data_IF_704150687796
#
_entry.id   IF_704150687796
#
_cell.length_a   1.000
_cell.length_b   1.000
_cell.length_c   1.000
_cell.angle_alpha   90.00
_cell.angle_beta   90.00
_cell.angle_gamma   90.00
#
_symmetry.space_group_name_H-M   'P 1'
#
loop_
_entity.id
_entity.type
_entity.pdbx_description
1 polymer ?
#
# COMPACT_ATOMS: atom_id res chain seq x y z
N UNK A 1 -6.62 -14.99 -51.06
CA UNK A 1 -7.15 -15.09 -49.88
C UNK A 1 -6.52 -14.18 -48.74
N UNK A 2 -6.84 -12.35 -49.24
CA UNK A 2 -5.74 -11.44 -48.68
C UNK A 2 -6.10 -11.91 -47.21
N UNK A 3 -5.14 -12.39 -46.39
CA UNK A 3 -4.85 -11.70 -45.34
C UNK A 3 -4.46 -10.63 -44.75
N UNK A 4 -5.63 -9.79 -44.17
CA UNK A 4 -5.68 -8.32 -43.46
C UNK A 4 -4.11 -8.67 -42.59
N UNK A 5 -3.21 -8.18 -42.75
CA UNK A 5 -2.47 -7.54 -41.77
C UNK A 5 -3.15 -6.46 -41.01
N UNK A 6 -4.07 -7.20 -39.65
CA UNK A 6 -4.39 -6.20 -38.80
C UNK A 6 -3.51 -5.40 -38.00
N UNK A 7 -2.78 -4.35 -38.33
CA UNK A 7 -2.30 -3.20 -37.15
C UNK A 7 -2.80 -3.71 -35.64
N UNK A 8 -1.97 -3.90 -35.02
CA UNK A 8 -1.90 -4.11 -33.70
C UNK A 8 -2.87 -3.70 -32.81
N UNK A 9 -3.45 -3.85 -31.55
CA UNK A 9 -4.34 -2.98 -30.85
C UNK A 9 -2.89 -2.08 -29.68
N UNK A 10 -2.93 -0.82 -30.28
CA UNK A 10 -2.24 0.01 -28.95
C UNK A 10 -2.76 0.52 -27.69
N UNK A 11 -2.56 0.10 -26.84
CA UNK A 11 -3.40 0.19 -25.64
C UNK A 11 -1.90 0.86 -24.95
N UNK A 12 -2.50 1.55 -23.87
CA UNK A 12 -1.71 3.09 -22.57
C UNK A 12 -1.61 2.27 -21.64
N UNK A 13 -1.19 1.73 -20.87
CA UNK A 13 -1.20 1.80 -19.42
C UNK A 13 -0.17 2.31 -18.12
N UNK A 14 -0.82 3.24 -17.40
CA UNK A 14 -0.22 4.02 -16.96
C UNK A 14 -0.19 3.23 -15.42
N UNK A 15 0.94 3.61 -14.52
CA UNK A 15 1.05 3.10 -13.53
C UNK A 15 2.43 4.21 -12.82
N UNK A 16 2.49 4.05 -11.21
CA UNK A 16 3.36 4.56 -10.41
C UNK A 16 4.82 3.87 -10.05
N UNK A 17 4.59 2.29 -10.30
CA UNK A 17 5.64 1.64 -8.90
C UNK A 17 7.13 1.76 -9.68
N UNK A 18 7.49 2.75 -10.29
CA UNK A 18 8.77 3.00 -10.67
C UNK A 18 8.99 2.20 -12.25
N UNK A 19 10.51 2.75 -12.85
CA UNK A 19 10.73 2.37 -14.06
C UNK A 19 12.00 1.60 -13.16
N UNK A 20 11.91 0.46 -15.07
CA UNK A 20 12.73 -1.04 -15.55
C UNK A 20 12.93 -0.58 -17.06
N UNK A 21 13.85 -0.22 -17.25
CA UNK A 21 13.92 -0.53 -18.85
C UNK A 21 14.75 -1.24 -19.03
N UNK A 22 15.71 -2.61 -18.08
CA UNK A 22 16.16 -3.57 -18.13
C UNK A 22 15.15 -4.66 -17.98
N UNK A 23 13.96 -4.32 -18.08
CA UNK A 23 13.05 -5.52 -16.91
C UNK A 23 12.75 -6.50 -18.83
N UNK A 24 13.41 -7.62 -18.49
CA UNK A 24 13.13 -8.89 -19.51
C UNK A 24 11.51 -9.56 -19.16
N UNK A 25 11.10 -10.67 -20.40
CA UNK A 25 9.86 -10.92 -19.97
C UNK A 25 9.43 -12.02 -19.07
N UNK A 26 10.63 -12.29 -18.74
CA UNK A 26 10.71 -13.82 -17.55
C UNK A 26 10.51 -13.28 -16.40
N UNK A 27 8.96 -13.67 -15.87
CA UNK A 27 8.43 -12.55 -14.52
C UNK A 27 8.76 -13.14 -13.39
N UNK A 28 10.09 -14.03 -13.35
CA UNK A 28 10.68 -14.67 -12.16
C UNK A 28 12.05 -14.16 -12.11
N UNK A 29 13.04 -13.98 -13.46
CA UNK A 29 13.77 -13.98 -13.03
C UNK A 29 14.62 -11.84 -12.24
N UNK A 30 13.07 -11.43 -11.95
CA UNK A 30 13.15 -9.95 -11.75
C UNK A 30 12.84 -9.91 -10.08
N UNK A 31 13.49 -8.39 -9.44
CA UNK A 31 13.14 -8.25 -8.41
C UNK A 31 12.66 -6.49 -8.48
N UNK A 32 11.69 -6.33 -7.00
CA UNK A 32 11.25 -5.33 -6.77
C UNK A 32 10.01 -5.18 -7.98
N UNK A 33 8.98 -3.84 -7.27
CA UNK A 33 8.14 -3.39 -7.74
C UNK A 33 8.32 -3.24 -9.43
N UNK A 34 9.36 -2.19 -9.52
CA UNK A 34 9.18 -1.38 -10.95
C UNK A 34 9.50 -2.86 -11.88
N UNK A 35 10.49 -3.96 -11.82
CA UNK A 35 10.76 -4.96 -13.10
C UNK A 35 10.24 -5.94 -12.94
N UNK A 36 9.15 -6.12 -11.57
CA UNK A 36 8.45 -7.20 -11.56
C UNK A 36 7.32 -6.96 -12.69
N UNK A 37 6.67 -5.93 -12.61
CA UNK A 37 5.01 -5.42 -13.14
C UNK A 37 5.91 -5.00 -14.69
N UNK A 38 7.26 -4.34 -14.83
CA UNK A 38 7.23 -4.31 -16.17
C UNK A 38 7.52 -5.85 -16.95
N UNK A 39 8.08 -6.84 -16.49
CA UNK A 39 8.08 -7.54 -16.74
C UNK A 39 7.11 -8.66 -17.18
N UNK A 40 5.88 -8.55 -16.47
CA UNK A 40 4.70 -9.18 -16.62
C UNK A 40 3.81 -8.51 -17.75
N UNK A 41 3.99 -7.33 -17.74
CA UNK A 41 3.76 -6.67 -19.13
C UNK A 41 4.31 -6.84 -20.57
N UNK A 42 5.91 -6.96 -20.49
CA UNK A 42 6.68 -7.58 -21.35
C UNK A 42 6.21 -9.12 -22.01
N UNK A 43 6.26 -9.70 -21.08
CA UNK A 43 5.55 -11.31 -21.41
C UNK A 43 4.16 -11.37 -22.04
N UNK A 44 3.31 -10.04 -21.49
CA UNK A 44 1.88 -10.23 -22.73
C UNK A 44 2.41 -9.87 -23.87
N UNK A 45 3.38 -8.44 -24.01
CA UNK A 45 3.47 -8.53 -25.06
C UNK A 45 3.82 -9.44 -26.35
N UNK A 46 5.00 -10.59 -25.50
CA UNK A 46 5.64 -11.39 -26.48
C UNK A 46 4.64 -12.58 -26.79
N UNK A 47 3.56 -12.35 -25.66
CA UNK A 47 2.55 -13.68 -26.39
C UNK A 47 1.50 -13.05 -26.75
N UNK A 48 1.34 -11.79 -27.21
CA UNK A 48 0.43 -11.28 -27.54
C UNK A 48 0.42 -10.04 -28.88
N UNK A 49 1.03 -10.81 -29.87
CA UNK A 49 1.81 -10.11 -30.92
C UNK A 49 0.79 -9.04 -31.44
N UNK A 50 -0.57 -9.43 -31.58
CA UNK A 50 -1.67 -8.93 -31.68
C UNK A 50 -1.94 -7.12 -31.23
N UNK A 51 -1.76 -7.13 -29.67
CA UNK A 51 -1.60 -6.30 -28.79
C UNK A 51 -0.56 -5.55 -28.35
N UNK A 52 -0.28 -4.18 -28.91
CA UNK A 52 0.92 -3.21 -28.40
C UNK A 52 0.67 -3.12 -26.55
N UNK A 53 1.18 -3.33 -25.69
CA UNK A 53 1.05 -2.48 -24.41
C UNK A 53 2.20 -1.60 -24.13
N UNK A 54 2.03 -0.24 -24.57
CA UNK A 54 3.14 0.98 -23.91
C UNK A 54 2.45 1.27 -22.14
N UNK A 55 3.93 1.38 -21.63
CA UNK A 55 4.15 1.69 -20.39
C UNK A 55 4.10 2.76 -19.67
N UNK A 56 2.99 4.02 -19.35
CA UNK A 56 3.59 5.06 -18.50
C UNK A 56 3.94 5.33 -17.01
N UNK A 57 5.07 5.95 -16.83
CA UNK A 57 5.52 5.67 -15.49
C UNK A 57 5.47 7.29 -14.88
N UNK A 58 4.16 7.10 -13.68
CA UNK A 58 3.56 8.29 -13.15
C UNK A 58 4.20 8.43 -12.33
N UNK A 59 5.06 9.79 -11.44
CA UNK A 59 5.01 10.04 -10.53
C UNK A 59 4.16 9.91 -9.30
N UNK A 60 4.77 8.60 -8.25
CA UNK A 60 3.51 8.34 -7.27
C UNK A 60 2.83 9.81 -6.38
N UNK A 61 2.94 10.86 -6.20
CA UNK A 61 2.90 11.87 -5.41
C UNK A 61 1.69 12.67 -6.47
N UNK A 62 2.24 12.53 -7.24
CA UNK A 62 1.32 13.40 -8.75
C UNK A 62 0.19 12.62 -9.79
N UNK A 63 0.00 11.18 -9.54
CA UNK A 63 -0.25 10.35 -9.85
C UNK A 63 -2.10 11.19 -10.12
N UNK A 64 -2.53 10.98 -9.05
CA UNK A 64 -3.96 11.67 -8.74
C UNK A 64 -4.33 12.93 -9.23
N UNK A 65 -3.57 13.78 -9.33
CA UNK A 65 -3.86 14.92 -10.18
C UNK A 65 -3.66 14.83 -11.34
N UNK A 66 -2.57 13.99 -12.04
CA UNK A 66 -2.46 13.43 -13.56
C UNK A 66 -3.57 13.27 -13.81
N UNK A 67 -4.11 12.10 -13.08
CA UNK A 67 -5.46 11.37 -13.82
C UNK A 67 -6.90 12.44 -13.90
N UNK A 68 -6.75 13.11 -12.96
CA UNK A 68 -7.88 14.41 -12.92
C UNK A 68 -7.83 14.86 -13.96
N UNK A 69 -6.94 15.71 -14.44
CA UNK A 69 -6.83 16.54 -15.70
C UNK A 69 -6.66 15.89 -16.90
N UNK A 70 -6.12 14.75 -17.24
CA UNK A 70 -6.48 13.90 -18.30
C UNK A 70 -7.77 13.04 -18.33
N UNK A 71 -8.77 12.70 -17.51
CA UNK A 71 -10.12 12.91 -17.26
C UNK A 71 -10.99 13.72 -17.53
N UNK A 72 -10.13 15.10 -17.24
CA UNK A 72 -11.01 16.16 -17.74
C UNK A 72 -11.21 16.70 -19.25
N UNK A 73 -9.74 16.06 -19.90
CA UNK A 73 -8.92 16.50 -21.18
C UNK A 73 -9.14 15.15 -22.36
N UNK A 74 -10.04 14.47 -22.21
CA UNK A 74 -10.08 13.24 -22.23
C UNK A 74 -8.92 12.19 -22.82
N UNK A 75 -7.69 12.40 -22.32
CA UNK A 75 -6.61 12.13 -22.53
C UNK A 75 -6.48 10.80 -21.97
N UNK A 76 -7.31 10.11 -20.63
CA UNK A 76 -6.78 8.84 -20.15
C UNK A 76 -6.19 8.21 -20.45
N UNK A 77 -5.49 7.11 -19.96
CA UNK A 77 -4.72 6.18 -20.39
C UNK A 77 -5.77 4.88 -20.46
N UNK A 78 -5.95 4.46 -21.48
CA UNK A 78 -6.80 3.17 -21.38
C UNK A 78 -6.95 2.09 -20.30
N UNK A 79 -6.07 1.74 -19.46
CA UNK A 79 -5.74 1.43 -18.12
C UNK A 79 -4.83 2.43 -17.00
N UNK A 80 -5.49 2.17 -16.07
CA UNK A 80 -4.09 3.11 -14.90
C UNK A 80 -4.41 2.52 -14.08
N UNK A 81 -3.61 2.56 -12.71
CA UNK A 81 -3.10 2.40 -11.46
C UNK A 81 -4.16 2.97 -10.84
N UNK A 82 -5.17 2.31 -9.33
CA UNK A 82 -5.60 3.25 -8.44
C UNK A 82 -5.69 2.54 -7.41
N UNK A 83 -5.51 3.58 -6.28
CA UNK A 83 -5.98 2.17 -4.67
C UNK A 83 -7.21 2.86 -4.50
N UNK A 84 -7.86 1.63 -3.90
CA UNK A 84 -9.25 1.67 -3.14
C UNK A 84 -9.73 2.77 -2.64
N UNK A 85 -8.89 3.51 -2.12
CA UNK A 85 -9.24 4.81 -1.18
C UNK A 85 -9.78 6.48 -2.36
N UNK A 86 -9.18 5.92 -3.87
CA UNK A 86 -9.58 6.91 -4.79
C UNK A 86 -10.98 6.18 -5.30
N UNK A 87 -11.31 5.49 -5.18
CA UNK A 87 -12.69 5.22 -6.15
C UNK A 87 -14.26 5.45 -5.86
N UNK A 88 -14.33 6.24 -4.81
CA UNK A 88 -15.31 7.32 -4.89
C UNK A 88 -15.18 8.43 -5.04
N UNK A 89 -13.59 8.78 -5.11
CA UNK A 89 -13.58 10.23 -6.25
C UNK A 89 -14.12 10.23 -7.42
N UNK A 90 -13.32 9.44 -8.42
CA UNK A 90 -13.16 9.03 -9.56
C UNK A 90 -14.72 8.13 -10.13
N UNK A 91 -15.26 7.60 -9.23
CA UNK A 91 -16.58 6.86 -9.75
C UNK A 91 -17.87 7.55 -9.52
N UNK A 92 -17.73 8.41 -8.63
CA UNK A 92 -18.99 9.72 -8.66
C UNK A 92 -18.91 10.57 -9.68
N UNK A 93 -17.73 10.94 -10.46
CA UNK A 93 -17.49 11.88 -11.49
C UNK A 93 -17.96 10.91 -13.12
N UNK A 94 -18.19 9.93 -13.00
CA UNK A 94 -18.62 8.69 -13.88
C UNK A 94 -16.78 8.65 -15.02
N UNK A 95 -15.62 9.14 -13.98
CA UNK A 95 -14.53 8.87 -14.66
C UNK A 95 -14.16 7.40 -15.42
N UNK A 96 -14.48 6.48 -13.95
CA UNK A 96 -13.96 5.22 -14.36
C UNK A 96 -15.04 4.35 -14.57
N UNK A 97 -14.96 2.72 -14.91
CA UNK A 97 -15.93 2.00 -15.41
C UNK A 97 -16.30 1.40 -14.65
N UNK A 98 -17.61 0.62 -14.39
CA UNK A 98 -18.62 0.18 -13.39
C UNK A 98 -18.01 -1.28 -14.11
N UNK A 99 -17.21 -2.56 -13.79
CA UNK A 99 -16.67 -3.64 -14.12
C UNK A 99 -17.67 -4.69 -13.63
N UNK A 100 -18.79 -4.44 -12.97
CA UNK A 100 -19.55 -5.72 -12.46
C UNK A 100 -20.21 -6.84 -13.67
N UNK A 101 -19.66 -8.03 -13.26
CA UNK A 101 -20.06 -8.77 -13.80
C UNK A 101 -19.07 -8.93 -15.41
N UNK A 102 -18.00 -8.06 -15.56
CA UNK A 102 -17.26 -8.30 -16.61
C UNK A 102 -16.18 -9.32 -16.16
N UNK A 103 -15.60 -9.62 -15.29
CA UNK A 103 -14.61 -10.94 -14.85
C UNK A 103 -15.03 -11.83 -15.36
N UNK A 104 -16.06 -12.56 -15.43
CA UNK A 104 -16.25 -13.73 -15.99
C UNK A 104 -16.59 -14.22 -17.15
N UNK A 105 -16.82 -12.76 -17.80
CA UNK A 105 -16.47 -12.89 -19.49
C UNK A 105 -15.60 -13.63 -20.12
N UNK A 106 -14.64 -12.89 -18.95
CA UNK A 106 -12.73 -12.80 -19.69
C UNK A 106 -11.78 -14.07 -18.81
N UNK A 107 -12.87 -14.84 -17.85
CA UNK A 107 -12.41 -16.17 -17.61
C UNK A 107 -11.72 -15.64 -16.12
N UNK A 108 -12.01 -14.60 -15.02
CA UNK A 108 -11.51 -14.14 -13.83
C UNK A 108 -12.56 -14.71 -12.86
N UNK A 109 -12.39 -15.52 -12.09
CA UNK A 109 -13.17 -16.41 -11.56
C UNK A 109 -13.40 -15.23 -9.95
N UNK A 110 -14.84 -13.92 -10.17
CA UNK A 110 -14.52 -13.47 -8.52
C UNK A 110 -15.25 -13.95 -7.66
N UNK A 111 -15.46 -15.46 -7.68
CA UNK A 111 -15.31 -16.13 -6.31
C UNK A 111 -14.08 -16.62 -5.55
N UNK A 112 -13.06 -16.58 -6.70
CA UNK A 112 -11.68 -16.62 -6.04
C UNK A 112 -10.77 -15.24 -4.87
N UNK A 113 -11.57 -14.00 -5.44
CA UNK A 113 -11.38 -13.21 -4.93
C UNK A 113 -11.39 -13.33 -3.18
N UNK A 114 -10.64 -13.15 -2.30
CA UNK A 114 -10.92 -12.64 -0.83
C UNK A 114 -11.67 -11.39 -0.45
N UNK A 115 -12.80 -11.62 0.64
CA UNK A 115 -14.02 -10.55 0.99
C UNK A 115 -13.26 -9.28 1.03
N UNK A 116 -12.22 -8.80 1.61
CA UNK A 116 -11.48 -7.74 1.90
C UNK A 116 -11.08 -7.01 0.37
N UNK A 117 -10.62 -8.31 -0.56
CA UNK A 117 -10.42 -7.04 -1.32
C UNK A 117 -11.73 -7.36 -2.57
N UNK A 118 -12.74 -7.82 -2.52
CA UNK A 118 -13.88 -7.40 -3.00
C UNK A 118 -14.62 -6.51 -2.62
N UNK A 119 -14.82 -6.19 -1.02
CA UNK A 119 -14.72 -4.72 -0.41
C UNK A 119 -13.94 -3.58 -1.02
N UNK A 120 -12.96 -4.22 -1.11
CA UNK A 120 -12.04 -2.86 -1.48
C UNK A 120 -12.39 -2.11 -3.43
N UNK A 121 -13.20 -3.35 -4.32
CA UNK A 121 -13.34 -2.95 -5.44
C UNK A 121 -14.71 -2.46 -5.48
N UNK A 122 -15.60 -2.41 -4.20
CA UNK A 122 -16.90 -2.22 -4.41
C UNK A 122 -17.44 -0.57 -3.80
N UNK A 123 -17.64 -0.20 -4.56
CA UNK A 123 -18.38 1.65 -4.10
C UNK A 123 -19.43 1.42 -4.51
N UNK A 124 -20.85 2.16 -3.72
CA UNK A 124 -22.26 2.21 -4.25
C UNK A 124 -22.43 1.26 -4.95
N UNK A 125 -22.41 0.16 -4.86
CA UNK A 125 -23.10 -0.40 -5.59
C UNK A 125 -22.96 -1.14 -6.75
N UNK A 126 -21.48 -0.56 -7.57
CA UNK A 126 -20.73 -0.81 -8.38
C UNK A 126 -19.15 -1.39 -8.37
N UNK A 127 -19.06 -2.18 -8.94
CA UNK A 127 -17.34 -3.05 -9.14
C UNK A 127 -16.62 -1.60 -9.84
N UNK A 128 -15.51 -1.16 -9.18
CA UNK A 128 -15.13 -0.07 -10.16
C UNK A 128 -13.42 -0.50 -10.36
N UNK A 129 -12.57 -1.38 -10.01
CA UNK A 129 -11.61 -2.08 -10.58
C UNK A 129 -11.56 -3.55 -10.73
N UNK A 130 -10.40 -3.86 -11.52
CA UNK A 130 -9.57 -5.59 -11.48
C UNK A 130 -8.32 -5.28 -10.68
N UNK A 131 -8.39 -6.36 -9.52
CA UNK A 131 -7.67 -6.15 -8.30
C UNK A 131 -6.45 -6.76 -8.70
N UNK A 132 -5.19 -6.24 -8.09
CA UNK A 132 -4.12 -6.40 -8.38
C UNK A 132 -3.61 -7.15 -6.79
N UNK A 133 -3.36 -6.27 -6.01
CA UNK A 133 -3.13 -6.64 -4.29
C UNK A 133 -3.52 -5.99 -3.63
N UNK A 134 -3.18 -6.70 -2.00
CA UNK A 134 -3.50 -6.19 -1.06
C UNK A 134 -2.34 -5.62 -0.42
N UNK A 135 -2.04 -4.29 0.35
CA UNK A 135 -1.06 -3.89 1.41
C UNK A 135 -1.05 -3.49 2.29
N UNK A 136 -0.37 -3.23 3.04
CA UNK A 136 -0.61 -3.06 4.67
C UNK A 136 1.15 -2.69 5.20
N UNK A 137 0.73 -1.87 6.27
CA UNK A 137 2.10 -1.64 7.55
C UNK A 137 2.65 -3.04 7.75
N UNK A 138 4.25 -2.78 8.14
CA UNK A 138 4.64 -3.97 8.62
C UNK A 138 5.49 -3.24 9.66
N UNK A 139 6.42 -4.02 10.61
CA UNK A 139 7.54 -3.85 11.09
C UNK A 139 8.77 -4.57 10.19
N UNK A 140 9.45 -3.97 9.99
CA UNK A 140 10.75 -4.48 9.61
C UNK A 140 11.85 -4.28 9.96
N UNK A 141 12.64 -5.15 10.70
CA UNK A 141 13.43 -5.26 11.97
C UNK A 141 14.68 -5.98 11.50
N UNK A 142 15.83 -4.85 12.24
CA UNK A 142 17.05 -5.14 12.22
C UNK A 142 17.20 -6.40 13.10
N UNK A 143 17.54 -7.62 13.15
CA UNK A 143 17.43 -8.93 13.67
C UNK A 143 18.62 -8.79 14.60
N UNK A 144 19.87 -8.19 14.05
CA UNK A 144 21.00 -8.12 14.89
C UNK A 144 21.00 -7.23 15.54
N UNK A 145 20.47 -5.93 15.06
CA UNK A 145 20.34 -4.65 16.58
C UNK A 145 19.66 -5.35 17.77
N UNK A 146 18.18 -5.90 17.16
CA UNK A 146 17.48 -7.01 18.13
C UNK A 146 18.21 -7.81 19.30
N UNK A 147 18.45 -8.27 18.32
CA UNK A 147 19.64 -9.41 19.33
C UNK A 147 21.14 -8.48 20.49
N UNK A 148 21.61 -7.72 19.78
CA UNK A 148 22.25 -7.03 20.53
C UNK A 148 21.91 -6.68 21.77
N UNK A 149 20.30 -5.73 21.55
CA UNK A 149 19.41 -5.10 22.17
C UNK A 149 18.89 -6.26 23.55
N UNK A 150 18.80 -7.05 23.39
CA UNK A 150 18.42 -8.36 24.11
C UNK A 150 16.90 -8.93 24.10
N UNK A 151 16.11 -8.14 22.67
CA UNK A 151 15.16 -8.08 21.82
C UNK A 151 14.69 -9.28 20.95
N UNK A 152 15.41 -10.46 21.08
CA UNK A 152 15.24 -11.83 20.30
C UNK A 152 15.16 -13.24 21.30
N UNK A 153 14.23 -14.17 20.85
CA UNK A 153 14.23 -15.17 21.20
C UNK A 153 13.87 -16.51 20.08
N UNK A 154 14.35 -17.46 20.06
CA UNK A 154 14.32 -18.31 19.39
C UNK A 154 14.44 -18.04 17.92
N UNK A 155 15.45 -16.94 17.44
CA UNK A 155 15.81 -16.32 16.47
C UNK A 155 14.33 -15.29 15.92
N UNK A 156 13.59 -15.26 16.54
CA UNK A 156 13.14 -14.04 16.30
C UNK A 156 12.30 -12.79 16.65
N UNK A 157 12.02 -11.92 16.50
CA UNK A 157 12.29 -10.39 17.48
C UNK A 157 11.53 -10.54 18.58
N UNK A 158 11.54 -10.41 19.63
CA UNK A 158 10.09 -10.10 20.95
C UNK A 158 9.73 -8.35 20.44
N UNK A 159 8.50 -8.45 20.06
CA UNK A 159 7.38 -7.20 19.82
C UNK A 159 7.24 -6.75 21.08
N UNK A 160 7.20 -5.48 21.48
CA UNK A 160 6.39 -5.35 22.32
C UNK A 160 4.49 -4.99 22.56
N UNK A 161 4.09 -5.14 23.70
CA UNK A 161 2.57 -5.05 24.17
C UNK A 161 1.75 -4.52 24.50
N UNK A 162 2.67 -3.18 24.65
CA UNK A 162 1.85 -2.07 25.92
C UNK A 162 3.14 -1.16 25.03
N UNK A 163 2.81 0.19 25.22
CA UNK A 163 3.50 1.34 25.50
C UNK A 163 4.58 1.31 26.21
N UNK A 164 4.73 1.19 27.72
CA UNK A 164 5.59 1.13 28.42
C UNK A 164 6.63 0.00 28.00
N UNK A 165 6.20 -1.13 27.33
CA UNK A 165 7.03 -2.22 26.61
C UNK A 165 7.64 -1.88 25.57
N UNK A 166 7.10 -0.87 24.80
CA UNK A 166 7.93 -0.48 23.20
C UNK A 166 8.80 0.72 24.11
N UNK A 167 8.30 1.41 24.96
CA UNK A 167 9.96 2.59 25.29
C UNK A 167 10.53 1.87 26.11
N UNK A 168 10.37 0.98 26.95
CA UNK A 168 11.45 -0.34 27.37
C UNK A 168 12.76 -0.82 26.41
N UNK A 169 11.61 -1.36 25.20
CA UNK A 169 12.83 -1.85 24.01
C UNK A 169 13.52 -0.84 23.42
N UNK A 170 13.00 0.70 23.35
CA UNK A 170 13.49 1.87 22.81
C UNK A 170 14.73 2.17 23.07
N UNK A 171 14.98 2.11 25.06
CA UNK A 171 15.61 2.00 25.50
C UNK A 171 16.68 0.93 25.44
N UNK A 172 16.65 -0.07 25.37
CA UNK A 172 17.48 -1.49 25.24
C UNK A 172 17.97 -1.18 23.67
N UNK A 173 17.50 -0.76 22.81
CA UNK A 173 17.93 -0.39 21.38
C UNK A 173 18.90 0.81 21.34
N UNK A 174 18.14 1.89 22.10
CA UNK A 174 19.60 3.29 22.52
C UNK A 174 20.86 2.65 23.29
N UNK A 175 20.59 1.77 24.28
CA UNK A 175 21.62 1.05 25.24
C UNK A 175 23.24 0.47 24.12
N UNK A 176 22.26 0.02 22.58
CA UNK A 176 23.25 -0.78 22.23
C UNK A 176 23.28 0.15 20.94
N UNK A 177 23.37 1.42 20.86
CA UNK A 177 23.75 2.75 19.99
C UNK A 177 22.56 3.24 18.73
N UNK A 178 22.01 2.13 18.77
CA UNK A 178 20.16 2.55 17.48
C UNK A 178 19.26 3.37 18.03
N UNK A 179 18.90 3.74 17.27
CA UNK A 179 17.50 4.42 17.56
C UNK A 179 16.27 3.06 17.31
N UNK A 180 14.89 3.01 18.29
CA UNK A 180 14.31 1.81 17.76
C UNK A 180 13.44 2.08 16.76
N UNK A 181 13.08 2.69 16.49
CA UNK A 181 12.13 3.25 15.13
C UNK A 181 12.18 3.99 14.15
N UNK A 182 12.42 3.89 13.10
CA UNK A 182 12.50 4.49 11.64
C UNK A 182 11.22 4.48 11.14
N UNK A 183 10.30 5.66 11.11
CA UNK A 183 9.44 5.91 9.96
C UNK A 183 9.61 7.32 9.62
N UNK A 184 8.93 7.39 8.37
CA UNK A 184 8.72 8.61 7.49
C UNK A 184 7.44 8.66 7.17
N UNK A 185 6.04 7.88 8.17
CA UNK A 185 4.96 8.06 8.01
C UNK A 185 4.27 7.90 9.11
N UNK A 186 2.53 9.16 8.97
CA UNK A 186 2.10 8.81 9.82
C UNK A 186 0.79 7.51 9.93
N UNK A 187 1.23 7.04 9.07
CA UNK A 187 0.25 5.64 8.89
C UNK A 187 0.22 4.57 10.38
N UNK A 188 1.38 4.79 11.25
CA UNK A 188 1.73 3.90 11.90
C UNK A 188 0.78 4.17 13.53
N UNK A 189 0.77 5.93 13.49
CA UNK A 189 -0.65 6.03 14.21
C UNK A 189 -1.93 5.76 13.85
N UNK A 190 -2.15 5.49 12.85
CA UNK A 190 -3.85 5.26 12.08
C UNK A 190 -4.01 3.73 12.92
N UNK A 191 -2.60 2.60 12.42
CA UNK A 191 -2.90 1.38 13.29
C UNK A 191 -3.17 1.77 14.85
N UNK A 192 -1.99 2.42 15.43
CA UNK A 192 -2.30 2.46 17.11
C UNK A 192 -3.41 3.16 17.30
N UNK A 193 -3.87 3.99 16.49
CA UNK A 193 -5.64 4.76 16.63
C UNK A 193 -6.68 3.36 16.74
N UNK A 194 -6.32 2.87 15.86
CA UNK A 194 -7.30 1.84 15.65
C UNK A 194 -7.53 0.55 16.88
N UNK A 195 -6.45 0.35 16.97
CA UNK A 195 -5.96 -0.56 17.83
C UNK A 195 -7.07 -0.73 19.57
N UNK A 196 -7.53 1.17 19.62
CA UNK A 196 -8.21 1.62 20.45
C UNK A 196 -9.51 1.40 20.15
N UNK A 197 -10.13 0.72 19.23
CA UNK A 197 -11.50 0.86 19.03
C UNK A 197 -11.73 2.50 17.98
N UNK A 198 -10.85 2.90 17.94
CA UNK A 198 -11.44 5.02 17.46
C UNK A 198 -10.80 4.67 16.01
N UNK A 199 -11.19 5.88 15.32
CA UNK A 199 -11.18 6.38 14.18
C UNK A 199 -11.01 7.78 14.41
N UNK A 200 -10.53 8.45 13.18
CA UNK A 200 -10.56 9.80 12.40
C UNK A 200 -11.76 10.87 12.37
N UNK A 201 -12.89 9.39 12.10
CA UNK A 201 -13.68 10.15 11.74
C UNK A 201 -14.70 8.56 11.74
N UNK A 202 -16.46 9.42 11.65
CA UNK A 202 -17.01 8.10 11.81
C UNK A 202 -18.74 8.70 11.00
N UNK A 203 -19.04 8.77 9.93
CA UNK A 203 -19.75 9.09 8.93
C UNK A 203 -19.22 10.49 8.85
N UNK A 204 -20.28 11.57 9.36
CA UNK A 204 -20.16 12.80 9.09
C UNK A 204 -19.19 13.67 10.62
N UNK A 205 -19.12 12.66 11.38
CA UNK A 205 -18.61 13.37 13.00
C UNK A 205 -16.52 13.19 12.77
N UNK A 206 -16.45 14.12 13.18
CA UNK A 206 -14.43 14.35 13.29
C UNK A 206 -14.73 13.69 14.71
N UNK A 207 -13.27 13.07 14.64
CA UNK A 207 -12.80 12.43 15.85
C UNK A 207 -11.58 12.27 15.68
N UNK A 208 -10.60 13.39 15.56
CA UNK A 208 -9.14 13.39 15.27
C UNK A 208 -8.74 14.29 17.30
N UNK A 209 -9.71 14.61 17.97
CA UNK A 209 -9.39 15.35 19.16
C UNK A 209 -10.23 14.45 19.91
N UNK A 210 -9.61 12.94 20.02
CA UNK A 210 -10.00 11.83 21.39
C UNK A 210 -8.99 11.58 22.21
N UNK A 211 -9.00 10.85 23.44
CA UNK A 211 -8.29 10.30 24.07
C UNK A 211 -7.16 9.17 23.37
N UNK A 212 -7.85 8.12 22.54
CA UNK A 212 -7.11 7.37 21.69
C UNK A 212 -6.21 7.72 20.54
N UNK A 213 -6.52 9.35 20.07
CA UNK A 213 -5.63 9.31 18.90
C UNK A 213 -4.40 10.20 19.79
N UNK A 214 -4.50 10.65 21.02
CA UNK A 214 -3.93 11.12 21.83
C UNK A 214 -2.83 10.32 22.30
N UNK A 215 -3.32 9.08 22.73
CA UNK A 215 -2.66 8.04 22.94
C UNK A 215 -1.32 7.76 21.91
N UNK A 216 -2.27 7.60 20.91
CA UNK A 216 -1.59 7.27 19.29
C UNK A 216 -0.06 8.20 19.01
N UNK A 217 -0.77 9.17 19.28
CA UNK A 217 0.51 10.60 19.59
C UNK A 217 1.77 10.72 20.13
N UNK A 218 0.93 10.51 21.78
CA UNK A 218 2.01 10.62 22.86
C UNK A 218 2.97 9.41 22.84
N UNK A 219 2.50 8.34 22.27
CA UNK A 219 4.11 6.88 22.39
C UNK A 219 4.93 7.60 21.43
N UNK A 220 4.58 7.89 20.15
CA UNK A 220 5.42 8.62 19.50
C UNK A 220 6.23 10.28 19.93
N UNK A 221 6.10 10.91 20.72
CA UNK A 221 6.92 12.27 21.10
C UNK A 221 7.06 11.65 22.20
N UNK A 222 6.52 10.53 23.25
CA UNK A 222 7.97 9.84 24.06
C UNK A 222 9.05 8.69 23.33
N UNK A 223 8.72 8.55 22.39
CA UNK A 223 9.86 8.04 21.41
C UNK A 223 11.19 8.30 21.71
N UNK A 224 10.28 10.03 20.72
CA UNK A 224 11.05 11.00 20.38
C UNK A 224 11.95 11.64 21.47
N UNK A 225 11.55 12.11 22.38
CA UNK A 225 11.87 12.18 24.03
C UNK A 225 13.23 11.29 24.69
N UNK A 226 12.89 9.75 23.90
CA UNK A 226 13.83 9.18 24.56
C UNK A 226 14.98 9.24 23.61
N UNK A 227 14.79 9.87 22.22
CA UNK A 227 15.91 10.15 21.60
C UNK A 227 15.89 8.38 20.50
N UNK A 228 14.91 7.82 20.52
CA UNK A 228 14.79 6.59 20.31
C UNK A 228 13.66 6.59 18.72
N UNK A 229 13.22 7.72 18.16
CA UNK A 229 12.51 8.17 16.67
C UNK A 229 12.87 9.80 16.53
N UNK A 230 13.14 9.54 15.29
CA UNK A 230 13.34 11.17 14.70
C UNK A 230 12.28 11.69 13.89
N UNK A 231 11.50 13.03 13.99
CA UNK A 231 10.46 12.96 12.88
C UNK A 231 10.75 13.45 12.34
N UNK A 232 11.99 13.93 12.37
CA UNK A 232 12.39 15.03 10.50
C UNK A 232 12.68 13.98 9.89
N UNK A 233 12.56 12.96 9.57
CA UNK A 233 12.75 11.64 8.51
C UNK A 233 12.01 11.41 7.44
N UNK A 234 11.52 11.90 6.46
CA UNK A 234 11.02 11.86 5.42
C UNK A 234 10.92 10.53 5.32
N UNK A 235 10.02 9.58 3.82
CA UNK A 235 10.23 8.50 3.73
C UNK A 235 11.53 7.86 3.69
N UNK A 236 12.14 8.48 2.22
CA UNK A 236 13.42 7.52 2.30
C UNK A 236 14.83 8.15 2.92
N UNK A 237 14.33 9.31 3.64
CA UNK A 237 15.42 9.24 4.73
C UNK A 237 15.37 8.63 5.80
N UNK A 238 14.38 7.50 6.33
CA UNK A 238 13.86 6.92 6.92
C UNK A 238 14.29 5.30 6.74
N UNK A 239 14.35 4.77 5.61
CA UNK A 239 14.23 4.03 4.85
C UNK A 239 15.73 3.69 4.91
N UNK A 240 16.49 5.27 4.55
CA UNK A 240 17.89 5.02 4.42
C UNK A 240 18.83 4.84 5.65
N UNK A 241 18.25 5.31 6.80
CA UNK A 241 18.53 5.77 8.49
C UNK A 241 18.90 4.31 8.33
N UNK A 242 17.32 2.95 8.16
CA UNK A 242 17.35 1.95 8.94
C UNK A 242 18.52 0.84 8.23
N UNK A 243 18.12 0.96 6.40
CA UNK A 243 18.82 0.11 5.94
C UNK A 243 20.64 0.23 6.40
N UNK A 244 21.07 1.54 6.95
CA UNK A 244 22.69 1.83 7.61
C UNK A 244 22.92 1.14 8.47
N UNK A 245 21.66 0.32 9.56
CA UNK A 245 21.49 0.33 10.69
C UNK A 245 22.13 1.27 11.84
N UNK A 246 21.36 1.92 11.98
CA UNK A 246 21.13 2.93 12.54
C UNK A 246 19.64 2.94 13.81
N UNK A 247 18.98 2.06 13.07
CA UNK A 247 17.18 1.33 14.11
C UNK A 247 17.49 0.29 14.19
N UNK A 248 16.67 -0.44 15.40
CA UNK A 248 16.09 -1.45 14.89
C UNK A 248 15.05 -1.81 14.30
N UNK A 249 13.86 -0.84 14.15
CA UNK A 249 12.73 -1.55 13.27
C UNK A 249 12.66 -0.25 12.59
N UNK A 250 11.91 -0.47 11.16
CA UNK A 250 11.36 0.32 10.20
C UNK A 250 9.91 0.05 10.59
N UNK A 251 9.07 1.08 10.04
CA UNK A 251 7.67 1.11 9.91
C UNK A 251 7.79 1.32 8.69
N UNK A 252 7.62 0.39 7.73
CA UNK A 252 7.06 0.63 6.45
C UNK A 252 5.81 -0.46 6.01
N UNK A 253 5.69 -0.99 4.43
CA UNK A 253 4.78 -1.73 3.70
C UNK A 253 5.50 -2.75 3.10
N UNK A 254 4.33 -3.72 2.46
CA UNK A 254 4.68 -4.98 2.00
C UNK A 254 4.96 -4.70 0.79
N UNK A 255 5.53 -3.52 0.14
CA UNK A 255 6.06 -3.24 -1.16
C UNK A 255 7.48 -3.31 -1.04
N UNK A 256 8.26 -2.96 -0.29
CA UNK A 256 9.76 -3.19 0.25
C UNK A 256 10.03 -4.54 0.94
N UNK A 257 9.22 -5.74 0.55
CA UNK A 257 10.17 -6.53 1.74
C UNK A 257 10.96 -7.45 1.14
N UNK A 258 10.99 -7.59 -0.59
CA UNK A 258 11.45 -8.05 -1.69
C UNK A 258 12.73 -7.73 -1.96
N UNK A 259 12.55 -6.24 -1.94
CA UNK A 259 14.17 -5.15 -1.85
C UNK A 259 14.88 -5.26 -0.75
N UNK A 260 14.46 -5.48 0.43
CA UNK A 260 15.15 -5.42 1.48
C UNK A 260 15.71 -6.44 2.11
N UNK A 261 15.10 -7.92 2.06
CA UNK A 261 15.39 -9.05 1.52
C UNK A 261 16.68 -9.32 0.95
N UNK A 262 17.00 -8.27 -0.06
CA UNK A 262 18.07 -8.62 -1.04
C UNK A 262 19.51 -7.51 -1.07
N UNK A 263 18.84 -6.23 -0.19
CA UNK A 263 19.99 -5.49 -0.36
C UNK A 263 20.04 -4.94 1.01
N UNK A 264 19.53 -5.04 2.49
CA UNK A 264 20.21 -4.91 3.53
C UNK A 264 21.44 -5.99 4.06
N UNK A 265 22.67 -5.65 4.78
CA UNK A 265 23.89 -6.30 5.21
C UNK A 265 23.54 -6.72 6.53
N UNK A 266 22.41 -6.94 7.11
CA UNK A 266 21.75 -7.31 8.52
C UNK A 266 21.53 -8.69 8.14
N UNK A 267 20.61 -9.10 9.17
CA UNK A 267 19.80 -10.49 9.38
C UNK A 267 18.78 -9.54 9.03
N UNK A 268 17.56 -10.06 8.41
CA UNK A 268 16.21 -9.02 8.07
C UNK A 268 15.02 -10.16 8.68
N UNK A 269 14.44 -9.86 9.71
CA UNK A 269 13.14 -10.58 9.60
C UNK A 269 11.97 -9.13 9.24
N UNK A 270 10.81 -10.13 9.07
CA UNK A 270 9.45 -8.49 8.73
C UNK A 270 8.46 -9.26 9.27
N UNK A 271 7.78 -8.72 10.51
CA UNK A 271 6.46 -9.28 11.46
C UNK A 271 5.41 -8.00 10.83
N UNK A 272 4.42 -8.23 11.07
CA UNK A 272 3.21 -7.45 11.66
C UNK A 272 3.45 -6.46 12.52
N UNK A 273 2.89 -5.30 12.33
CA UNK A 273 2.24 -4.06 13.49
C UNK A 273 2.49 -5.15 14.66
N UNK A 274 2.64 -4.67 16.13
CA UNK A 274 2.37 -5.68 16.94
C UNK A 274 1.12 -4.52 17.44
N UNK A 275 0.36 -5.47 18.64
CA UNK A 275 -0.62 -4.86 19.34
C UNK A 275 -0.02 -4.79 20.74
N UNK A 276 -0.34 -3.46 20.71
CA UNK A 276 -0.10 -2.03 21.62
C UNK A 276 -0.71 -2.04 22.58
N UNK A 277 -2.29 -2.09 22.09
CA UNK A 277 -3.48 -1.30 22.50
C UNK A 277 -4.68 -2.72 22.51
N UNK A 278 -5.72 -2.28 22.61
CA UNK A 278 -6.83 -2.94 23.21
C UNK A 278 -6.82 -4.56 21.76
N UNK A 279 -6.66 -4.56 20.74
CA UNK A 279 -6.69 -5.16 19.83
C UNK A 279 -5.33 -4.95 18.54
N UNK A 280 -5.35 -5.81 17.83
CA UNK A 280 -4.36 -5.97 16.05
C UNK A 280 -5.38 -4.99 15.62
N UNK A 281 -4.36 -3.98 15.20
CA UNK A 281 -4.39 -3.21 13.63
C UNK A 281 -3.67 -2.76 13.15
N UNK A 282 -3.43 -2.13 12.02
CA UNK A 282 -2.27 -1.70 10.60
C UNK A 282 -2.69 -1.50 9.56
N UNK A 283 -2.61 -0.40 9.23
CA UNK A 283 -3.22 0.30 8.11
C UNK A 283 -2.96 -0.44 6.68
N UNK A 284 -3.83 -0.95 6.15
CA UNK A 284 -3.90 -1.31 4.93
C UNK A 284 -4.55 -0.56 3.51
N UNK A 285 -4.25 -0.81 2.44
CA UNK A 285 -4.87 -0.48 1.05
C UNK A 285 -4.80 -1.44 -0.05
N UNK A 286 -4.98 -1.11 -1.13
CA UNK A 286 -5.42 -2.38 -2.24
C UNK A 286 -4.86 -1.23 -2.96
N UNK A 287 -4.37 -2.24 -4.43
CA UNK A 287 -4.21 -1.54 -5.68
C UNK A 287 -5.20 -2.03 -6.65
N UNK A 288 -5.67 -1.84 -7.54
CA UNK A 288 -6.46 -1.96 -8.45
C UNK A 288 -6.10 -1.58 -9.85
N UNK A 289 -6.73 -1.87 -10.79
CA UNK A 289 -6.52 -1.39 -12.50
C UNK A 289 -7.77 -0.75 -12.75
N UNK A 290 -8.14 0.20 -12.62
CA UNK A 290 -9.29 1.19 -13.70
C UNK A 290 -9.43 1.47 -14.98
N UNK A 291 -10.43 1.47 -15.13
CA UNK A 291 -10.75 1.57 -16.81
C UNK A 291 -11.10 3.20 -16.93
N UNK A 292 -10.97 3.54 -18.41
CA UNK A 292 -12.16 4.66 -18.62
C UNK A 292 -13.67 4.34 -18.61
N UNK A 293 -14.72 4.95 -18.37
CA UNK A 293 -15.73 4.53 -18.33
C UNK A 293 -16.20 4.44 -19.86
N UNK A 294 -15.88 5.54 -20.71
CA UNK A 294 -16.10 5.58 -22.13
C UNK A 294 -15.17 4.76 -22.84
N UNK A 295 -14.41 3.44 -22.37
CA UNK A 295 -13.40 3.20 -23.23
C UNK A 295 -13.97 1.95 -24.06
N UNK A 296 -15.23 1.01 -23.17
CA UNK A 296 -15.88 -0.06 -23.89
C UNK A 296 -16.56 0.43 -24.94
N UNK A 297 -17.35 1.63 -25.19
CA UNK A 297 -18.28 1.92 -26.04
C UNK A 297 -17.79 2.62 -27.19
N UNK A 298 -16.43 3.85 -26.71
CA UNK A 298 -15.53 4.48 -28.10
C UNK A 298 -14.62 3.72 -28.51
N UNK A 299 -14.20 2.12 -27.74
CA UNK A 299 -12.72 1.90 -28.85
C UNK A 299 -12.97 0.30 -28.00
N UNK A 300 -14.06 -0.50 -28.25
CA UNK A 300 -14.19 -1.79 -27.97
C UNK A 300 -13.11 -2.65 -28.26
N UNK A 301 -12.22 -2.77 -29.03
CA UNK A 301 -10.93 -3.74 -29.40
C UNK A 301 -10.09 -3.33 -28.52
N UNK A 302 -9.76 -2.12 -27.99
CA UNK A 302 -9.24 -1.64 -26.89
C UNK A 302 -9.58 -2.31 -25.39
N UNK A 303 -10.63 -1.98 -25.38
CA UNK A 303 -10.87 -2.49 -24.04
C UNK A 303 -11.31 -3.89 -24.07
N UNK A 304 -11.43 -4.56 -25.35
CA UNK A 304 -11.15 -6.17 -25.26
C UNK A 304 -9.89 -6.51 -24.97
N UNK A 305 -8.44 -5.83 -25.73
CA UNK A 305 -7.32 -6.19 -25.52
C UNK A 305 -6.90 -5.43 -23.91
N UNK A 306 -7.81 -4.16 -23.25
CA UNK A 306 -6.84 -3.97 -21.81
C UNK A 306 -7.43 -5.35 -20.45
N UNK A 307 -8.60 -6.16 -21.22
CA UNK A 307 -9.06 -7.08 -20.50
C UNK A 307 -8.36 -8.18 -20.59
N UNK A 308 -8.19 -8.52 -21.62
CA UNK A 308 -7.08 -9.43 -21.85
C UNK A 308 -5.57 -9.77 -21.40
N UNK A 309 -5.23 -8.35 -21.11
CA UNK A 309 -4.12 -8.06 -20.08
C UNK A 309 -4.40 -7.91 -18.88
N UNK A 310 -5.53 -7.83 -18.73
CA UNK A 310 -5.58 -7.23 -17.00
C UNK A 310 -6.33 -9.60 -16.54
N UNK A 311 -6.53 -10.33 -17.24
CA UNK A 311 -6.84 -11.50 -17.39
C UNK A 311 -5.49 -12.32 -16.94
N UNK A 312 -4.18 -11.48 -18.16
CA UNK A 312 -2.64 -11.94 -17.92
C UNK A 312 -2.16 -11.82 -16.47
N UNK A 313 -2.54 -10.68 -16.32
CA UNK A 313 -2.46 -9.91 -14.84
C UNK A 313 -2.70 -10.88 -13.55
N UNK A 314 -3.94 -11.27 -14.26
CA UNK A 314 -4.86 -12.10 -13.18
C UNK A 314 -4.03 -13.65 -13.03
N UNK A 315 -3.56 -14.28 -14.24
CA UNK A 315 -2.98 -15.63 -14.14
C UNK A 315 -1.58 -15.20 -13.53
N UNK A 316 -0.98 -14.16 -13.48
CA UNK A 316 0.73 -14.13 -12.74
C UNK A 316 0.61 -13.28 -11.61
N UNK A 317 -0.78 -13.00 -11.12
CA UNK A 317 -0.96 -12.72 -9.38
C UNK A 317 0.16 -12.97 -8.46
N UNK A 318 0.72 -14.71 -8.87
CA UNK A 318 2.04 -14.95 -7.97
C UNK A 318 2.85 -14.07 -8.00
N UNK A 319 3.38 -13.99 -9.29
CA UNK A 319 4.49 -13.56 -9.54
C UNK A 319 4.69 -11.88 -9.06
N UNK A 320 3.49 -11.43 -9.33
CA UNK A 320 3.33 -9.86 -8.31
C UNK A 320 3.73 -10.43 -7.14
N UNK A 321 3.03 -11.26 -6.12
CA UNK A 321 3.09 -11.77 -5.26
C UNK A 321 4.60 -11.67 -4.57
N UNK A 322 5.67 -11.34 -5.35
CA UNK A 322 6.81 -11.52 -4.99
C UNK A 322 7.44 -10.48 -4.74
N UNK A 323 7.28 -9.27 -4.58
CA UNK A 323 7.06 -7.92 -4.26
C UNK A 323 7.42 -7.48 -2.87
N UNK A 324 6.42 -8.44 -2.04
CA UNK A 324 5.97 -8.74 -0.82
C UNK A 324 4.46 -8.38 -0.29
N UNK A 325 3.41 -7.71 -1.74
CA UNK A 325 2.29 -7.97 -1.68
C UNK A 325 1.45 -8.73 -1.47
N UNK A 326 0.70 -8.89 -1.15
CA UNK A 326 -0.44 -9.97 -0.42
C UNK A 326 -0.83 -10.45 -1.53
N UNK A 327 -1.43 -11.77 -1.65
CA UNK A 327 -2.45 -11.90 -2.99
C UNK A 327 -4.04 -11.70 -2.84
N UNK A 328 -4.59 -11.79 -3.38
CA UNK A 328 -5.99 -10.76 -3.59
C UNK A 328 -7.07 -12.00 -4.04
N UNK A 329 -6.05 -13.44 -4.36
CA UNK A 329 -6.69 -14.35 -4.33
C UNK A 329 -6.56 -15.67 -3.79
N UNK A 330 -7.38 -16.72 -3.18
CA UNK A 330 -7.59 -17.71 -2.30
C UNK A 330 -7.00 -18.36 -2.56
N UNK A 331 -7.03 -18.89 -4.40
CA UNK A 331 -6.58 -20.19 -4.52
C UNK A 331 -4.75 -19.49 -4.55
N UNK A 332 -4.47 -18.55 -4.93
CA UNK A 332 -2.96 -18.33 -4.75
C UNK A 332 -2.19 -18.23 -3.12
N UNK A 333 -3.09 -17.40 -2.17
CA UNK A 333 -2.44 -17.71 -1.00
C UNK A 333 -2.60 -18.93 -0.75
N UNK A 334 -3.63 -19.68 -0.51
CA UNK A 334 -3.51 -21.56 -0.39
C UNK A 334 -2.45 -22.33 -0.85
N UNK A 335 -1.40 -21.65 -2.04
CA UNK A 335 -0.60 -22.21 -2.39
C UNK A 335 1.02 -22.48 -1.94
N UNK A 336 1.40 -23.42 -1.92
CA UNK A 336 2.89 -23.59 -1.64
C UNK A 336 3.62 -22.91 -2.22
N UNK A 337 3.43 -22.33 -3.46
CA UNK A 337 4.29 -21.43 -4.16
C UNK A 337 4.28 -19.99 -3.62
N UNK A 338 3.03 -19.66 -2.98
CA UNK A 338 2.93 -18.71 -2.58
C UNK A 338 3.68 -18.39 -0.87
N UNK A 339 3.15 -19.52 0.40
CA UNK A 339 3.95 -19.97 1.08
C UNK A 339 5.23 -19.91 1.13
N UNK A 340 5.90 -20.45 0.60
CA UNK A 340 7.29 -20.50 -0.11
C UNK A 340 7.72 -19.32 0.07
N UNK A 341 7.57 -18.06 -0.47
CA UNK A 341 7.86 -16.63 -1.01
C UNK A 341 9.02 -16.75 0.19
N UNK A 342 9.94 -15.84 -0.21
CA UNK A 342 10.98 -15.41 1.21
C UNK A 342 9.83 -14.33 2.45
N UNK A 343 10.71 -14.37 3.27
CA UNK A 343 9.14 -14.00 4.61
C UNK A 343 8.28 -13.71 4.66
N UNK A 344 7.54 -14.38 3.83
CA UNK A 344 5.95 -14.67 3.56
C UNK A 344 4.84 -15.02 5.01
N UNK A 345 5.84 -16.25 5.39
CA UNK A 345 5.46 -16.70 6.74
C UNK A 345 5.32 -16.05 8.03
N UNK A 346 6.44 -14.94 7.82
CA UNK A 346 6.55 -13.87 8.98
C UNK A 346 5.62 -13.04 9.21
N UNK A 347 5.47 -12.86 7.85
CA UNK A 347 3.96 -11.36 8.44
C UNK A 347 1.96 -12.12 7.86
N UNK A 348 2.79 -13.22 7.70
CA UNK A 348 1.21 -13.64 7.10
C UNK A 348 -0.14 -13.43 7.66
N UNK A 349 0.39 -12.90 9.41
CA UNK A 349 -0.69 -12.80 10.80
C UNK A 349 -1.58 -11.57 10.14
N UNK A 350 -0.31 -10.71 9.66
CA UNK A 350 -1.06 -9.19 8.96
C UNK A 350 -2.20 -9.27 8.61
N UNK A 351 -2.70 -10.43 7.88
CA UNK A 351 -3.94 -10.27 7.35
C UNK A 351 -5.50 -10.46 7.99
N UNK A 352 -5.01 -10.47 9.11
CA UNK A 352 -5.78 -10.60 10.94
C UNK A 352 -5.99 -9.15 11.13
N UNK A 353 -5.40 -8.13 10.91
CA UNK A 353 -5.31 -7.12 11.52
C UNK A 353 -5.16 -6.07 10.63
N UNK A 354 -5.32 -6.23 9.46
CA UNK A 354 -5.32 -5.60 8.51
C UNK A 354 -6.96 -4.45 8.46
N UNK A 355 -6.43 -3.21 8.43
CA UNK A 355 -7.54 -2.21 8.57
C UNK A 355 -7.58 -0.76 7.61
N UNK A 356 -8.93 -0.51 7.04
CA UNK A 356 -9.15 -0.13 6.07
C UNK A 356 -9.42 1.74 6.52
N UNK A 357 -9.19 2.58 6.15
CA UNK A 357 -9.43 4.21 6.19
C UNK A 357 -11.46 3.80 5.90
N UNK A 358 -11.99 4.69 6.14
CA UNK A 358 -13.33 4.64 5.68
C UNK A 358 -13.49 5.64 4.57
N UNK A 359 -14.33 4.91 3.30
CA UNK A 359 -14.37 5.63 1.96
C UNK A 359 -15.33 6.94 2.35
N UNK A 360 -14.31 7.67 1.71
CA UNK A 360 -14.35 9.25 1.51
C UNK A 360 -14.41 9.59 0.08
N UNK A 361 -14.97 10.70 -1.17
CA UNK A 361 -14.39 11.24 -1.76
C UNK A 361 -13.40 12.08 -1.68
N UNK A 362 -12.96 12.70 -0.61
CA UNK A 362 -12.53 13.92 -0.05
C UNK A 362 -10.85 12.69 0.32
N UNK A 363 -10.95 11.66 0.52
CA UNK A 363 -9.87 11.14 1.07
C UNK A 363 -8.44 11.59 0.87
N UNK A 364 -7.87 12.06 -0.22
CA UNK A 364 -6.90 12.58 -0.59
C UNK A 364 -6.43 13.71 0.38
N UNK A 365 -7.26 14.88 0.37
CA UNK A 365 -7.42 15.75 1.43
C UNK A 365 -7.63 15.55 2.84
N UNK A 366 -8.06 14.36 3.38
CA UNK A 366 -7.90 13.79 4.61
C UNK A 366 -6.67 13.42 4.94
N UNK A 367 -6.36 12.53 4.21
CA UNK A 367 -4.72 12.00 4.78
C UNK A 367 -3.44 13.31 4.62
N UNK A 368 -3.39 13.99 3.96
CA UNK A 368 -2.79 15.78 3.39
C UNK A 368 -2.98 16.41 4.44
N UNK A 369 -3.95 16.26 5.53
CA UNK A 369 -4.20 17.13 6.76
C UNK A 369 -4.25 16.39 7.40
N UNK A 370 -3.75 15.22 8.06
CA UNK A 370 -3.47 14.14 8.79
C UNK A 370 -1.88 14.32 8.94
N UNK A 371 -1.38 13.91 7.69
CA UNK A 371 0.07 13.97 7.62
C UNK A 371 0.68 15.41 7.97
N UNK A 372 0.10 16.31 7.40
CA UNK A 372 0.24 18.32 8.13
C UNK A 372 0.38 18.13 9.43
N UNK A 373 -0.83 18.18 9.67
CA UNK A 373 -1.72 18.53 11.74
C UNK A 373 -0.60 17.15 12.18
N UNK A 374 -0.55 16.33 12.07
CA UNK A 374 0.13 15.04 13.23
C UNK A 374 1.54 15.72 13.08
N UNK A 375 2.27 15.62 11.54
CA UNK A 375 3.75 16.15 11.49
C UNK A 375 3.76 17.44 12.24
N UNK A 376 3.38 18.19 12.45
CA UNK A 376 3.36 19.38 12.93
C UNK A 376 3.30 19.06 14.51
N UNK A 377 2.46 18.57 15.30
CA UNK A 377 3.26 17.84 16.32
C UNK A 377 3.88 16.81 16.78
N UNK A 378 4.26 16.37 15.65
CA UNK A 378 5.49 15.60 16.09
C UNK A 378 6.88 16.21 16.05
N UNK A 379 6.89 17.34 14.99
CA UNK A 379 8.42 17.78 15.13
C UNK A 379 8.35 19.13 16.02
N UNK A 380 7.06 19.27 17.01
CA UNK A 380 7.16 20.15 18.08
C UNK A 380 6.61 21.90 17.50
N UNK A 381 6.03 21.86 16.30
CA UNK A 381 5.61 22.84 15.35
C UNK A 381 4.51 23.90 16.23
N UNK A 382 3.66 23.08 16.79
CA UNK A 382 2.42 22.80 17.32
C UNK A 382 2.10 22.08 18.91
N UNK A 383 1.74 22.26 19.37
CA UNK A 383 0.76 21.41 20.68
C UNK A 383 0.41 21.08 20.49
N UNK A 384 -0.10 19.58 21.46
CA UNK A 384 -0.33 18.19 20.78
C UNK A 384 -2.13 19.28 21.52
N UNK A 385 -2.81 19.80 21.62
CA UNK A 385 -3.89 20.20 22.15
C UNK A 385 -4.86 20.81 20.93
N UNK A 386 -3.85 21.95 21.21
CA UNK A 386 -4.30 22.81 19.97
C UNK A 386 -4.35 22.31 18.64
N UNK A 387 -3.12 21.50 18.24
CA UNK A 387 -2.90 20.56 17.13
C UNK A 387 -4.08 19.49 16.91
N UNK A 388 -4.41 19.08 17.33
CA UNK A 388 -5.54 17.94 17.52
C UNK A 388 -6.66 18.45 17.14
N UNK A 389 -7.21 19.78 18.25
CA UNK A 389 -8.53 20.58 17.76
C UNK A 389 -8.07 21.38 16.62
N UNK A 390 -7.67 22.02 16.20
CA UNK A 390 -7.39 22.29 15.09
C UNK A 390 -7.55 21.36 13.56
N UNK A 391 -6.93 20.40 14.03
CA UNK A 391 -7.03 19.51 13.32
C UNK A 391 -8.40 18.68 12.99
N UNK A 392 -8.88 18.62 13.92
CA UNK A 392 -10.54 17.88 13.94
C UNK A 392 -11.15 18.93 13.42
N UNK A 393 -11.38 20.32 13.62
CA UNK A 393 -12.19 21.37 13.42
C UNK A 393 -12.05 21.18 11.78
N UNK A 394 -10.77 21.66 11.46
CA UNK A 394 -10.88 21.38 9.98
C UNK A 394 -11.31 19.82 9.02
N UNK A 395 -10.73 18.81 9.45
CA UNK A 395 -11.54 17.48 8.96
C UNK A 395 -12.90 17.42 9.35
N UNK A 396 -14.08 18.30 10.05
CA UNK A 396 -15.35 18.53 10.09
C UNK A 396 -15.64 18.94 8.33
N UNK A 397 -15.09 19.91 8.25
CA UNK A 397 -15.02 20.33 6.65
C UNK A 397 -14.89 19.84 5.50
N UNK A 398 -14.28 18.45 5.52
CA UNK A 398 -13.70 17.69 4.64
C UNK A 398 -14.81 16.51 4.35
N UNK A 399 -15.57 16.44 5.66
CA UNK A 399 -16.59 14.72 5.70
C UNK A 399 -17.87 15.26 5.92
N UNK A 400 -18.46 16.19 5.06
CA UNK A 400 -19.86 17.27 5.01
C UNK A 400 -20.45 16.22 4.27
#
# INVERSE_FOLDING_TARGET
>A
MCIRDRSAVDITIARFFGDCEDAGSDTKATSGEACIIQSIINAFNEQNPDINVTTEVLDWGQTYNILQTRYADNSAPDIHIMHRHRIPQFSTIGAIADLSGELEKYGMDSSDIVPMMMDALTYDGGMWGLPLDIHAGLFHTNLDLMAKAGLVKDGKPIYPTSPAEMLEHANACKAVGADYLASGQTRAIYGLTWQQNANFFEGKKATLNTDEVRNAVQLYLDLKAAGAYQPTLDYGSAEKFWMDGNACILYNGTWVVDYYSQNVDFNYYVGPMPTIYDKGATWADSHMWSIPAALKSSSPEKYDAVMKLAKFMWDHSIDWSRTGHMSYRTSVINSDAYMNLPHRTEYATTADIMTDTPHSINYGAIVQLLDTEIGAIMLGEKDMDSGLKDANNKLKKLIR
#
